data_IF_882997753491
#
_entry.id   IF_882997753491
#
_cell.length_a   1.000
_cell.length_b   1.000
_cell.length_c   1.000
_cell.angle_alpha   90.00
_cell.angle_beta   90.00
_cell.angle_gamma   90.00
#
_symmetry.space_group_name_H-M   'P 1'
#
loop_
_entity.id
_entity.type
_entity.pdbx_description
1 polymer ?
#
# COMPACT_ATOMS: atom_id res chain seq x y z
N UNK A 1 2.45 -27.39 9.42
CA UNK A 1 2.59 -26.41 10.53
C UNK A 1 1.70 -26.93 11.46
N UNK A 2 2.76 -27.64 12.66
CA UNK A 2 2.10 -28.15 13.99
C UNK A 2 2.85 -26.86 14.88
N UNK A 3 2.26 -26.36 15.24
CA UNK A 3 2.66 -25.11 16.87
C UNK A 3 2.93 -24.21 16.69
N UNK A 4 2.85 -23.75 15.64
CA UNK A 4 3.04 -22.15 15.48
C UNK A 4 1.19 -20.99 15.32
N UNK A 5 1.62 -21.08 16.79
CA UNK A 5 0.19 -20.01 17.03
C UNK A 5 0.83 -17.99 17.03
N UNK A 6 0.31 -17.79 16.21
CA UNK A 6 0.66 -16.41 16.57
C UNK A 6 -0.35 -15.09 17.40
N UNK A 7 0.22 -14.83 18.62
CA UNK A 7 -0.10 -13.66 19.65
C UNK A 7 -0.13 -12.42 19.06
N UNK A 8 -0.74 -11.35 20.15
CA UNK A 8 -0.99 -10.37 20.02
C UNK A 8 0.76 -9.65 19.68
N UNK A 9 1.24 -10.21 21.28
CA UNK A 9 2.43 -9.90 21.62
C UNK A 9 3.10 -9.95 20.10
N UNK A 10 3.47 -10.75 19.22
CA UNK A 10 3.98 -11.11 18.17
C UNK A 10 3.83 -9.75 17.03
N UNK A 11 3.14 -9.25 16.84
CA UNK A 11 2.45 -7.89 16.42
C UNK A 11 2.65 -6.64 16.81
N UNK A 12 2.80 -6.12 18.63
CA UNK A 12 2.78 -5.63 19.20
C UNK A 12 3.88 -4.90 19.11
N UNK A 13 4.11 -3.42 18.63
CA UNK A 13 5.69 -2.82 19.06
C UNK A 13 5.75 -2.13 19.94
N UNK A 14 7.01 -1.92 20.18
CA UNK A 14 7.29 -1.34 21.55
C UNK A 14 7.06 0.27 21.31
N UNK A 15 6.83 1.28 22.44
CA UNK A 15 5.99 2.60 22.53
C UNK A 15 7.47 3.39 21.97
N UNK A 16 8.46 3.21 22.23
CA UNK A 16 9.42 3.82 21.51
C UNK A 16 9.50 4.30 19.73
N UNK A 17 9.93 2.76 19.83
CA UNK A 17 9.69 3.02 18.52
C UNK A 17 8.20 2.95 17.27
N UNK A 18 6.98 2.69 18.27
CA UNK A 18 6.10 3.62 17.33
C UNK A 18 6.05 4.92 17.41
N UNK A 19 7.22 5.63 18.52
CA UNK A 19 7.40 7.29 18.45
C UNK A 19 7.74 7.31 17.09
N UNK A 20 8.97 6.72 16.75
CA UNK A 20 9.85 6.48 15.71
C UNK A 20 8.82 6.22 14.33
N UNK A 21 8.07 5.69 14.08
CA UNK A 21 7.16 5.30 13.55
C UNK A 21 6.58 5.97 12.85
N UNK A 22 5.83 6.89 13.62
CA UNK A 22 4.97 8.71 14.11
C UNK A 22 5.76 9.18 13.42
N UNK A 23 6.68 9.52 13.77
CA UNK A 23 7.91 11.07 13.59
C UNK A 23 8.45 10.39 11.44
N UNK A 24 8.28 9.09 11.27
CA UNK A 24 8.90 9.13 10.53
C UNK A 24 7.49 9.04 9.31
N UNK A 25 6.05 8.42 9.50
CA UNK A 25 4.85 8.98 8.96
C UNK A 25 4.38 10.27 8.91
N UNK A 26 4.61 11.59 9.70
CA UNK A 26 4.37 12.66 9.93
C UNK A 26 5.36 13.47 9.19
N UNK A 27 6.52 12.76 8.63
CA UNK A 27 8.11 13.19 7.73
C UNK A 27 7.07 13.43 6.30
N UNK A 28 6.87 11.78 5.92
CA UNK A 28 6.47 11.50 4.69
C UNK A 28 4.73 12.46 4.46
N UNK A 29 4.28 12.18 5.97
CA UNK A 29 3.29 13.17 4.93
C UNK A 29 3.24 14.94 4.62
N UNK A 30 4.30 15.50 5.56
CA UNK A 30 4.90 16.34 5.34
C UNK A 30 5.00 16.86 4.10
N UNK A 31 5.95 15.77 3.67
CA UNK A 31 6.65 15.79 2.21
C UNK A 31 5.69 15.79 1.34
N UNK A 32 4.98 15.22 0.98
CA UNK A 32 3.84 14.63 0.34
C UNK A 32 3.14 15.72 0.26
N UNK A 33 2.43 16.78 1.65
CA UNK A 33 1.83 18.43 1.43
C UNK A 33 2.75 19.11 0.79
N UNK A 34 4.22 18.95 0.97
CA UNK A 34 5.11 19.91 -0.23
C UNK A 34 4.49 19.55 -1.50
N UNK A 35 4.90 18.81 -1.95
CA UNK A 35 5.00 18.19 -3.36
C UNK A 35 3.27 18.99 -3.83
N UNK A 36 2.25 18.46 -2.89
CA UNK A 36 1.00 18.99 -3.68
C UNK A 36 0.91 20.44 -3.69
N UNK A 37 1.51 21.26 -3.07
CA UNK A 37 2.06 22.74 -2.62
C UNK A 37 2.77 23.43 -3.99
N UNK A 38 3.43 22.85 -4.41
CA UNK A 38 4.68 22.55 -5.58
C UNK A 38 3.59 22.62 -7.09
N UNK A 39 3.15 21.25 -6.93
CA UNK A 39 2.39 20.96 -7.90
C UNK A 39 0.75 22.70 -8.06
N UNK A 40 0.02 22.79 -7.15
CA UNK A 40 -0.53 24.00 -7.20
C UNK A 40 -0.03 25.11 -7.83
N UNK A 41 0.70 25.05 -6.87
CA UNK A 41 1.36 26.79 -7.69
C UNK A 41 2.00 26.43 -9.18
N UNK A 42 2.38 25.50 -9.69
CA UNK A 42 2.82 25.24 -11.04
C UNK A 42 4.21 25.00 -11.17
N UNK A 43 4.88 24.72 -10.14
CA UNK A 43 6.51 25.03 -9.69
C UNK A 43 6.96 23.64 -9.89
N UNK A 44 6.21 22.66 -10.60
CA UNK A 44 6.73 20.89 -11.15
C UNK A 44 6.71 21.18 -12.86
N UNK A 45 8.30 20.83 -12.68
CA UNK A 45 8.73 20.90 -13.73
C UNK A 45 9.19 19.31 -14.95
N UNK A 46 8.02 18.65 -15.35
CA UNK A 46 8.02 17.09 -15.50
C UNK A 46 9.38 16.64 -16.37
N UNK A 47 9.94 15.92 -16.69
CA UNK A 47 10.62 15.24 -17.67
C UNK A 47 9.96 15.21 -19.45
N UNK A 48 11.06 14.90 -19.92
CA UNK A 48 10.80 15.35 -21.46
C UNK A 48 9.85 13.84 -21.74
N UNK A 49 8.40 13.97 -22.04
CA UNK A 49 7.94 12.90 -22.51
C UNK A 49 6.48 12.66 -21.17
N UNK A 50 6.74 13.58 -20.48
CA UNK A 50 5.54 12.93 -19.12
C UNK A 50 4.70 14.03 -18.87
N UNK A 51 3.66 14.34 -18.69
CA UNK A 51 2.69 15.24 -17.96
C UNK A 51 3.48 15.58 -17.11
N UNK A 52 2.47 16.50 -16.22
CA UNK A 52 2.85 17.16 -15.19
C UNK A 52 2.03 16.32 -14.47
N UNK A 53 1.00 15.90 -14.47
CA UNK A 53 0.05 15.52 -13.48
C UNK A 53 0.81 14.08 -13.06
N UNK A 54 0.62 13.36 -14.57
CA UNK A 54 1.34 11.38 -14.20
C UNK A 54 2.86 11.73 -13.39
N UNK A 55 3.68 12.95 -13.31
CA UNK A 55 4.95 13.43 -12.81
C UNK A 55 4.52 13.09 -11.60
N UNK A 56 3.64 14.46 -11.56
CA UNK A 56 3.06 14.42 -9.53
C UNK A 56 2.30 13.13 -9.14
N UNK A 57 1.82 12.11 -10.08
CA UNK A 57 1.30 11.13 -9.05
C UNK A 57 2.17 9.83 -8.99
N UNK A 58 3.46 10.11 -9.73
CA UNK A 58 4.93 9.23 -9.49
C UNK A 58 5.75 9.24 -8.57
N UNK A 59 5.77 10.77 -8.12
CA UNK A 59 6.61 11.55 -7.03
C UNK A 59 5.68 11.23 -5.96
N UNK A 60 4.31 11.43 -6.13
CA UNK A 60 3.46 11.18 -4.78
C UNK A 60 3.74 10.05 -4.61
N UNK A 61 3.67 8.67 -5.39
CA UNK A 61 3.35 7.09 -5.13
C UNK A 61 5.05 6.84 -4.24
N UNK A 62 5.98 7.30 -5.14
CA UNK A 62 7.26 7.32 -4.50
C UNK A 62 7.58 8.17 -3.05
N UNK A 63 7.08 9.50 -2.65
CA UNK A 63 7.23 9.76 -1.25
C UNK A 63 5.99 8.60 -0.29
N UNK A 64 4.73 8.16 -0.65
CA UNK A 64 3.85 7.85 -0.03
C UNK A 64 4.58 6.38 0.26
N UNK A 65 4.94 5.70 -0.52
CA UNK A 65 5.89 4.20 -0.74
C UNK A 65 6.42 3.90 0.66
N UNK A 66 6.31 2.96 1.63
CA UNK A 66 6.95 2.59 3.01
C UNK A 66 8.28 2.11 1.97
N UNK A 67 9.58 3.05 2.59
CA UNK A 67 10.85 2.99 1.76
C UNK A 67 11.67 1.52 2.77
N UNK A 68 12.30 0.85 2.07
CA UNK A 68 12.88 -0.08 3.02
C UNK A 68 13.89 0.39 4.66
N UNK A 69 14.11 1.15 4.53
CA UNK A 69 14.15 1.86 5.99
C UNK A 69 13.37 2.08 6.89
N UNK A 70 11.93 2.43 6.53
CA UNK A 70 10.67 2.20 7.15
C UNK A 70 10.52 0.74 7.83
N UNK A 71 10.56 -0.15 6.33
CA UNK A 71 10.09 -1.98 7.23
C UNK A 71 11.09 -1.98 7.93
N UNK A 72 12.95 -1.78 7.79
CA UNK A 72 13.97 -2.43 8.70
C UNK A 72 13.78 -1.82 9.86
N UNK A 73 13.31 -0.56 10.51
CA UNK A 73 12.89 0.01 11.87
C UNK A 73 11.64 -1.33 12.19
N UNK A 74 11.01 -1.67 11.71
CA UNK A 74 9.97 -2.51 12.19
C UNK A 74 10.30 -3.61 12.24
N UNK A 75 10.75 -4.24 11.45
CA UNK A 75 11.40 -5.33 12.01
C UNK A 75 12.45 -5.81 12.62
N UNK A 76 13.46 -5.03 12.93
CA UNK A 76 14.48 -4.55 13.74
C UNK A 76 13.94 -4.28 14.90
N UNK A 77 12.49 -4.03 15.22
CA UNK A 77 11.63 -4.28 16.44
C UNK A 77 11.49 -5.24 16.98
N UNK A 78 11.01 -6.35 16.51
CA UNK A 78 10.33 -7.17 16.79
C UNK A 78 11.53 -8.44 17.33
N UNK A 79 10.98 -9.36 18.06
CA UNK A 79 12.11 -10.53 18.55
C UNK A 79 12.11 -11.89 17.32
N UNK A 80 12.75 -11.58 16.86
CA UNK A 80 13.18 -12.50 15.31
C UNK A 80 13.53 -14.17 16.23
N UNK A 81 13.86 -14.22 17.81
CA UNK A 81 13.94 -15.75 17.58
C UNK A 81 12.39 -16.40 18.57
N UNK A 82 11.61 -15.24 19.41
CA UNK A 82 10.52 -16.13 19.77
C UNK A 82 9.31 -15.83 18.92
N UNK A 83 9.03 -14.36 18.21
CA UNK A 83 8.38 -14.30 16.95
C UNK A 83 8.03 -15.52 15.91
N UNK A 84 6.92 -15.98 15.70
CA UNK A 84 6.34 -16.98 15.27
C UNK A 84 5.82 -16.31 13.85
N UNK A 85 5.77 -15.13 13.77
CA UNK A 85 5.24 -14.04 12.50
C UNK A 85 6.30 -13.64 11.85
N UNK A 86 7.50 -13.48 12.68
CA UNK A 86 8.48 -13.51 11.42
C UNK A 86 9.21 -14.61 10.79
N UNK A 87 9.37 -15.81 11.78
CA UNK A 87 9.76 -17.17 11.38
C UNK A 87 9.08 -17.25 10.48
N UNK A 88 7.96 -17.15 9.96
CA UNK A 88 6.76 -17.45 8.99
C UNK A 88 7.50 -16.79 7.58
N UNK A 89 7.54 -15.37 7.73
CA UNK A 89 8.20 -14.40 6.68
C UNK A 89 9.22 -14.68 5.98
N UNK A 90 10.23 -15.43 7.44
CA UNK A 90 11.51 -15.21 7.07
C UNK A 90 12.19 -16.43 6.20
N UNK A 91 11.27 -17.81 6.38
CA UNK A 91 10.92 -18.68 5.81
C UNK A 91 10.87 -18.85 4.70
N UNK A 92 10.00 -17.78 3.85
CA UNK A 92 9.77 -17.52 2.82
C UNK A 92 7.96 -18.47 2.37
N UNK A 93 7.71 -19.27 3.55
CA UNK A 93 6.74 -20.08 3.52
C UNK A 93 5.29 -19.67 3.34
N UNK A 94 5.52 -18.17 4.36
CA UNK A 94 4.06 -17.52 4.12
C UNK A 94 4.27 -15.90 4.56
N UNK A 95 3.26 -14.72 3.84
CA UNK A 95 3.81 -13.74 4.30
C UNK A 95 4.85 -12.52 3.36
N UNK A 96 4.79 -11.45 3.72
CA UNK A 96 6.06 -10.57 3.63
C UNK A 96 6.37 -10.06 4.04
N UNK A 97 7.36 -9.07 4.50
CA UNK A 97 7.73 -7.89 5.58
C UNK A 97 6.68 -6.89 5.54
N UNK A 98 6.36 -6.66 4.54
CA UNK A 98 5.17 -5.59 4.08
C UNK A 98 3.60 -5.87 4.85
N UNK A 99 3.44 -7.32 5.05
CA UNK A 99 2.23 -7.65 5.45
C UNK A 99 2.40 -7.37 7.58
N UNK A 100 3.78 -7.39 7.88
CA UNK A 100 4.11 -7.52 9.44
C UNK A 100 4.04 -5.60 9.98
N UNK A 101 4.47 -5.28 8.66
CA UNK A 101 4.25 -3.63 8.61
C UNK A 101 2.95 -3.00 8.64
N UNK A 102 1.78 -3.54 7.91
CA UNK A 102 0.51 -3.46 7.53
C UNK A 102 -0.51 -3.78 8.79
N UNK A 103 0.41 -4.56 9.54
CA UNK A 103 -0.83 -5.07 11.05
C UNK A 103 0.08 -4.47 12.43
N UNK A 104 1.31 -3.97 11.88
CA UNK A 104 1.91 -3.11 13.50
C UNK A 104 1.83 -2.10 12.91
N UNK A 105 2.33 -1.27 12.17
CA UNK A 105 2.67 0.39 12.28
C UNK A 105 1.97 1.02 11.31
N UNK A 106 1.69 0.85 9.53
CA UNK A 106 0.64 1.42 8.87
C UNK A 106 0.57 0.82 7.81
N UNK A 107 -0.79 0.73 7.48
CA UNK A 107 -1.27 0.19 5.86
C UNK A 107 -0.62 0.79 4.59
N UNK A 108 -0.56 2.08 5.35
CA UNK A 108 0.64 2.72 3.61
C UNK A 108 -0.71 2.85 2.65
N UNK A 109 0.02 3.61 1.18
CA UNK A 109 -1.12 3.90 0.51
C UNK A 109 -1.55 2.93 -0.23
N UNK A 110 -2.89 2.64 -0.47
CA UNK A 110 -3.95 2.42 -1.40
C UNK A 110 -3.61 2.26 -2.83
N UNK A 111 -3.45 1.50 -3.87
CA UNK A 111 -3.00 1.33 -4.71
C UNK A 111 -4.14 0.55 -5.99
N UNK A 112 -4.89 1.79 -7.10
CA UNK A 112 -5.63 0.76 -7.66
C UNK A 112 -4.68 0.64 -9.11
N UNK A 113 -4.35 -0.26 -9.41
CA UNK A 113 -3.65 -0.55 -10.79
C UNK A 113 -2.32 0.13 -10.42
N UNK A 114 -1.65 0.42 -9.86
CA UNK A 114 -0.47 1.13 -9.55
C UNK A 114 -0.35 2.33 -9.35
N UNK A 115 -1.57 3.05 -9.62
CA UNK A 115 -1.82 4.52 -9.48
C UNK A 115 -3.06 4.93 -8.13
N UNK A 116 -2.47 5.66 -7.21
CA UNK A 116 -3.39 6.50 -5.80
C UNK A 116 -4.93 6.37 -6.48
N UNK A 117 -5.49 6.25 -5.78
CA UNK A 117 -7.38 6.68 -5.89
C UNK A 117 -7.71 7.42 -6.73
N UNK A 118 -8.39 7.31 -8.04
CA UNK A 118 -8.76 8.51 -8.85
C UNK A 118 -9.77 9.39 -8.02
N UNK A 119 -9.90 10.41 -8.24
CA UNK A 119 -10.98 11.13 -7.87
C UNK A 119 -12.39 11.30 -8.78
N UNK A 120 -12.87 9.77 -8.75
CA UNK A 120 -14.16 9.92 -9.34
C UNK A 120 -15.64 10.03 -8.95
N UNK A 121 -15.34 10.67 -7.81
CA UNK A 121 -16.40 11.19 -6.70
C UNK A 121 -16.65 12.88 -7.01
N UNK A 122 -18.02 13.53 -7.34
CA UNK A 122 -18.22 14.91 -7.65
C UNK A 122 -17.57 15.92 -6.24
N UNK A 123 -16.79 16.77 -6.88
CA UNK A 123 -15.85 17.88 -6.58
C UNK A 123 -14.85 17.67 -5.90
N UNK A 124 -14.00 16.64 -7.01
CA UNK A 124 -12.74 16.24 -7.28
C UNK A 124 -12.64 15.24 -5.94
N UNK A 125 -13.63 14.25 -5.45
CA UNK A 125 -12.70 13.31 -4.48
C UNK A 125 -13.24 11.89 -4.91
N UNK A 126 -11.93 11.37 -3.87
CA UNK A 126 -11.04 9.62 -4.49
C UNK A 126 -11.89 8.95 -3.47
N UNK A 127 -12.53 9.63 -2.26
CA UNK A 127 -13.15 8.54 -1.32
C UNK A 127 -14.73 9.47 -0.85
N UNK A 128 -15.65 8.42 -0.48
CA UNK A 128 -17.35 9.06 -0.83
C UNK A 128 -17.44 10.37 0.27
N UNK A 129 -16.23 9.71 1.45
CA UNK A 129 -16.82 10.92 3.09
C UNK A 129 -15.36 11.85 2.81
N UNK A 130 -14.43 12.04 1.36
CA UNK A 130 -13.60 12.99 1.89
C UNK A 130 -14.44 14.15 1.71
N UNK A 131 -13.54 15.62 2.10
CA UNK A 131 -14.25 16.75 1.94
C UNK A 131 -13.43 17.14 0.25
N UNK A 132 -14.92 17.91 0.11
CA UNK A 132 -14.80 18.54 -1.22
C UNK A 132 -13.42 19.23 -2.00
N UNK A 133 -12.29 18.89 -2.87
CA UNK A 133 -11.41 19.76 -3.37
C UNK A 133 -10.07 19.10 -2.36
N UNK A 134 -10.04 18.13 -1.28
CA UNK A 134 -9.23 17.91 -0.26
C UNK A 134 -8.15 17.16 -1.20
N UNK A 135 -7.00 17.26 -1.06
CA UNK A 135 -5.75 16.20 -1.48
C UNK A 135 -4.82 15.98 -0.88
N UNK A 136 -5.25 15.98 0.52
CA UNK A 136 -4.59 15.29 1.56
C UNK A 136 -4.05 13.77 1.29
N UNK A 137 -3.03 13.36 1.56
CA UNK A 137 -2.45 12.06 1.20
C UNK A 137 -3.90 11.05 1.50
N UNK A 138 -4.20 11.00 2.91
CA UNK A 138 -5.11 9.98 3.87
C UNK A 138 -6.84 10.53 2.78
N UNK A 139 -6.94 11.39 1.89
CA UNK A 139 -8.35 11.87 0.93
C UNK A 139 -8.26 10.90 -0.23
N UNK A 140 -6.81 10.53 -0.47
CA UNK A 140 -6.82 9.90 -1.84
C UNK A 140 -6.13 8.32 -1.79
N UNK A 141 -6.33 8.11 -0.41
CA UNK A 141 -6.32 6.63 -0.06
C UNK A 141 -4.99 6.36 0.80
N UNK A 142 -4.49 6.91 1.49
CA UNK A 142 -3.03 7.19 2.10
C UNK A 142 -3.91 6.63 4.15
N UNK A 143 -3.01 5.56 4.62
CA UNK A 143 -3.80 4.85 5.21
C UNK A 143 -2.58 4.80 6.80
N UNK A 144 -2.50 6.09 7.74
CA UNK A 144 -1.44 6.22 8.75
C UNK A 144 -1.52 5.43 9.86
N UNK A 145 -2.93 4.44 9.89
CA UNK A 145 -2.95 3.72 10.88
C UNK A 145 -2.70 2.44 10.50
N UNK A 146 -2.68 0.96 11.83
CA UNK A 146 -2.58 -0.22 11.26
C UNK A 146 -3.77 -1.08 11.83
N UNK A 147 -3.53 -2.37 11.37
CA UNK A 147 -4.79 -3.47 11.94
C UNK A 147 -4.68 -3.14 13.56
N UNK A 148 -3.47 -3.58 14.16
CA UNK A 148 -3.28 -3.30 15.27
C UNK A 148 -4.25 -1.82 15.98
N UNK A 149 -3.85 -0.83 15.62
CA UNK A 149 -4.60 0.70 16.42
C UNK A 149 -6.13 0.48 16.06
N UNK A 150 -6.51 0.19 14.89
CA UNK A 150 -7.80 0.27 13.86
C UNK A 150 -7.93 0.92 13.14
N UNK A 151 -8.67 0.90 12.45
CA UNK A 151 -9.03 2.20 11.37
C UNK A 151 -9.71 2.58 10.87
N UNK A 152 -9.83 3.83 10.94
CA UNK A 152 -10.99 5.24 11.10
C UNK A 152 -11.87 4.52 9.57
N UNK A 153 -13.22 4.72 9.57
CA UNK A 153 -14.06 4.78 8.45
C UNK A 153 -13.42 5.02 6.86
N UNK A 154 -13.09 6.37 6.86
CA UNK A 154 -12.42 6.96 5.70
C UNK A 154 -11.62 5.50 5.39
N UNK A 155 -10.50 5.53 6.31
CA UNK A 155 -9.51 4.42 6.05
C UNK A 155 -10.21 3.20 5.44
N UNK A 156 -10.96 2.46 6.29
CA UNK A 156 -11.73 1.30 6.08
C UNK A 156 -12.10 1.22 4.40
N UNK A 157 -13.10 2.49 3.98
CA UNK A 157 -13.29 2.65 2.49
C UNK A 157 -12.49 2.02 1.94
N UNK A 158 -11.18 3.21 1.85
CA UNK A 158 -9.65 3.12 1.14
C UNK A 158 -9.61 1.76 0.93
N UNK A 159 -9.13 1.14 2.01
CA UNK A 159 -8.77 -0.34 1.75
C UNK A 159 -10.01 -1.53 0.88
N UNK A 160 -11.25 -1.16 1.40
CA UNK A 160 -11.94 -2.25 0.70
C UNK A 160 -12.13 -1.65 -0.88
N UNK A 161 -11.86 -0.68 -1.31
CA UNK A 161 -11.73 -0.10 -2.80
C UNK A 161 -10.51 -0.95 -2.92
N UNK A 162 -9.44 -1.31 -2.37
CA UNK A 162 -8.37 -1.60 -3.36
C UNK A 162 -8.84 -2.82 -2.96
N UNK A 163 -9.07 -3.73 -1.93
CA UNK A 163 -9.27 -5.58 -1.91
C UNK A 163 -10.68 -5.77 -3.20
N UNK A 164 -11.46 -4.60 -3.30
CA UNK A 164 -12.42 -5.12 -4.20
C UNK A 164 -11.74 -5.12 -5.92
N UNK A 165 -10.86 -4.65 -6.05
CA UNK A 165 -10.21 -4.17 -7.20
C UNK A 165 -8.87 -5.87 -7.42
N UNK A 166 -8.50 -5.86 -6.47
CA UNK A 166 -7.44 -7.00 -6.10
C UNK A 166 -8.69 -8.22 -6.27
N UNK A 167 -9.60 -8.40 -5.54
CA UNK A 167 -10.75 -10.01 -6.18
C UNK A 167 -10.77 -9.82 -7.38
N UNK A 168 -11.68 -8.54 -8.09
CA UNK A 168 -11.89 -8.36 -9.25
C UNK A 168 -11.11 -8.50 -10.25
N UNK A 169 -10.06 -8.52 -10.30
CA UNK A 169 -8.54 -8.31 -11.08
C UNK A 169 -8.11 -9.88 -11.13
N UNK A 170 -8.13 -10.92 -9.52
CA UNK A 170 -7.56 -12.43 -9.78
C UNK A 170 -8.58 -12.70 -10.31
N UNK A 171 -10.24 -12.19 -10.38
CA UNK A 171 -11.05 -13.40 -10.91
C UNK A 171 -10.97 -13.59 -11.95
N UNK A 172 -11.14 -12.18 -12.94
CA UNK A 172 -10.99 -12.19 -14.39
C UNK A 172 -9.79 -12.76 -14.89
N UNK A 173 -8.64 -12.60 -14.44
CA UNK A 173 -7.26 -12.58 -14.69
C UNK A 173 -7.02 -13.96 -15.08
N UNK A 174 -7.54 -14.81 -14.16
CA UNK A 174 -7.20 -16.29 -14.25
C UNK A 174 -8.13 -17.20 -15.34
N UNK A 175 -9.43 -16.40 -15.68
CA UNK A 175 -10.52 -17.34 -16.68
C UNK A 175 -9.70 -16.91 -18.10
N UNK A 176 -9.08 -15.31 -18.13
CA UNK A 176 -8.94 -15.14 -19.30
C UNK A 176 -7.47 -15.57 -19.56
N UNK A 177 -6.01 -16.01 -18.86
CA UNK A 177 -5.22 -16.67 -18.84
C UNK A 177 -5.29 -17.81 -19.24
N UNK A 178 -6.23 -18.52 -18.33
CA UNK A 178 -6.50 -20.09 -18.59
C UNK A 178 -6.83 -20.71 -19.91
N UNK A 179 -7.78 -19.23 -20.47
CA UNK A 179 -8.72 -19.53 -22.15
C UNK A 179 -7.19 -19.36 -23.05
N UNK A 180 -6.10 -18.32 -22.89
CA UNK A 180 -5.49 -17.80 -23.85
C UNK A 180 -4.30 -19.31 -23.75
N UNK A 181 -3.89 -20.02 -22.39
CA UNK A 181 -3.07 -20.42 -22.27
C UNK A 181 -3.65 -22.27 -22.80
N UNK A 182 -4.69 -22.39 -23.06
CA UNK A 182 -5.14 -23.62 -23.67
C UNK A 182 -5.37 -23.23 -25.26
N UNK A 183 -5.58 -22.54 -25.97
CA UNK A 183 -5.20 -22.19 -26.98
C UNK A 183 -4.12 -22.07 -27.64
N UNK A 184 -3.55 -21.52 -26.90
CA UNK A 184 -1.57 -21.86 -27.18
C UNK A 184 -1.01 -22.98 -27.55
N UNK A 185 -1.65 -24.21 -26.02
CA UNK A 185 -1.14 -25.12 -25.71
C UNK A 185 -1.87 -26.07 -27.30
N UNK A 186 -3.53 -25.69 -27.59
CA UNK A 186 -3.82 -26.34 -28.61
C UNK A 186 -3.15 -26.04 -30.29
N UNK A 187 -2.71 -25.12 -30.80
CA UNK A 187 -2.04 -24.71 -31.65
C UNK A 187 -0.89 -24.88 -31.92
N UNK A 188 -0.17 -25.43 -30.46
CA UNK A 188 1.46 -26.55 -30.15
C UNK A 188 1.54 -27.59 -30.29
N UNK A 189 0.36 -28.63 -30.49
CA UNK A 189 -0.05 -30.07 -30.79
C UNK A 189 -0.08 -30.43 -31.68
N UNK A 190 -0.18 -29.28 -32.84
CA UNK A 190 0.19 -29.46 -34.30
C UNK A 190 1.51 -29.61 -35.04
N UNK A 191 2.21 -29.41 -33.91
CA UNK A 191 3.67 -28.81 -34.48
C UNK A 191 4.71 -30.03 -34.16
N UNK A 192 4.97 -30.62 -34.90
CA UNK A 192 6.11 -31.67 -34.46
C UNK A 192 7.07 -31.62 -34.97
#
# INVERSE_FOLDING_TARGET
>A
VNGYTINYDDIAIKKDILKRINDITASILYDSSVLTKKYRAGLITPPIGMTTEEFYEQEQMAILSPGDSFTQVVMESLDHENNNLCKLVESGTKGKPTNILQMSSSIGQMSIKGKRMRKSFGYERALPYARRFHDEPEAVGFIPESFVTGVSSLSAIAQQQDGRNGITTKALSTGITGYHNRKCNKSLESVI
#
